data_IF_947745719174
#
_entry.id   IF_947745719174
#
_cell.length_a   1.000
_cell.length_b   1.000
_cell.length_c   1.000
_cell.angle_alpha   90.00
_cell.angle_beta   90.00
_cell.angle_gamma   90.00
#
_symmetry.space_group_name_H-M   'P 1'
#
loop_
_entity.id
_entity.type
_entity.pdbx_description
1 polymer ?
#
# COMPACT_ATOMS: atom_id res chain seq x y z
N UNK A 1 -8.17 -4.52 -7.25
CA UNK A 1 -6.81 -4.93 -7.68
C UNK A 1 -5.82 -4.19 -7.00
N UNK A 2 -5.37 -3.20 -6.33
CA UNK A 2 -4.60 -2.94 -5.61
C UNK A 2 -4.30 -3.79 -4.14
N UNK A 3 -5.22 -3.56 -3.54
CA UNK A 3 -5.56 -4.54 -2.55
C UNK A 3 -4.70 -5.79 -2.78
N UNK A 4 -5.34 -6.28 -3.69
CA UNK A 4 -5.11 -8.15 -3.76
C UNK A 4 -3.55 -7.63 -4.23
N UNK A 5 -2.99 -6.98 -5.15
CA UNK A 5 -1.75 -7.29 -5.28
C UNK A 5 -1.04 -6.98 -4.07
N UNK A 6 -1.27 -6.16 -3.07
CA UNK A 6 -0.04 -5.61 -1.92
C UNK A 6 -0.26 -7.15 -1.27
N UNK A 7 -1.65 -8.05 -1.24
CA UNK A 7 -1.28 -9.31 -0.38
C UNK A 7 -0.65 -10.21 -1.07
N UNK A 8 -0.59 -10.06 -2.29
CA UNK A 8 0.46 -11.20 -3.36
C UNK A 8 1.67 -11.07 -2.82
N UNK A 9 2.34 -9.65 -2.55
CA UNK A 9 3.60 -9.41 -1.98
C UNK A 9 3.77 -9.71 -0.68
N UNK A 10 2.86 -9.35 -0.38
CA UNK A 10 3.06 -9.90 1.06
C UNK A 10 3.26 -11.28 1.59
N UNK A 11 2.33 -12.55 0.98
CA UNK A 11 2.54 -13.56 0.82
C UNK A 11 3.67 -14.45 -0.35
N UNK A 12 4.04 -13.29 -1.36
CA UNK A 12 5.32 -14.14 -2.00
C UNK A 12 6.68 -13.55 -1.09
N UNK A 13 6.85 -12.48 -0.80
CA UNK A 13 8.32 -11.96 0.13
C UNK A 13 7.92 -12.06 1.42
N UNK A 14 7.10 -12.40 1.72
CA UNK A 14 6.80 -12.64 3.87
C UNK A 14 6.75 -11.41 4.59
N UNK A 15 6.19 -11.31 5.36
CA UNK A 15 5.74 -10.14 6.20
C UNK A 15 6.92 -8.96 6.34
N UNK A 16 8.11 -9.40 6.90
CA UNK A 16 8.87 -8.41 6.51
C UNK A 16 9.74 -8.07 5.71
N UNK A 17 9.67 -8.58 3.96
CA UNK A 17 9.92 -8.05 3.35
C UNK A 17 9.31 -7.93 2.15
N UNK A 18 7.53 -7.78 2.84
CA UNK A 18 6.58 -7.68 1.55
C UNK A 18 6.18 -6.40 1.89
N UNK A 19 6.31 -5.61 3.03
CA UNK A 19 5.69 -4.24 3.19
C UNK A 19 6.20 -3.67 2.66
N UNK A 20 8.37 -3.60 2.73
CA UNK A 20 8.78 -3.13 2.15
C UNK A 20 8.71 -3.10 0.09
N UNK A 21 8.40 -4.01 -0.50
CA UNK A 21 8.16 -3.34 -1.53
C UNK A 21 6.70 -3.36 -2.00
N UNK A 22 5.91 -3.80 -0.93
CA UNK A 22 4.23 -3.13 -1.18
C UNK A 22 4.34 -1.86 -1.49
N UNK A 23 5.40 -0.70 -0.57
CA UNK A 23 5.86 0.72 -0.71
C UNK A 23 6.08 1.59 -1.94
N UNK A 24 6.84 0.34 -2.83
CA UNK A 24 7.18 0.84 -3.97
C UNK A 24 6.09 0.94 -4.75
N UNK A 25 5.46 -0.33 -5.38
CA UNK A 25 4.12 -0.39 -6.00
C UNK A 25 3.04 0.20 -5.36
N UNK A 26 2.59 1.11 -4.11
CA UNK A 26 1.74 1.54 -3.58
C UNK A 26 2.42 3.66 -4.09
N UNK A 27 3.31 3.54 -4.26
CA UNK A 27 4.16 5.16 -4.60
C UNK A 27 3.76 5.26 -5.89
N UNK A 28 4.24 3.84 -6.96
CA UNK A 28 3.99 4.09 -8.04
C UNK A 28 2.69 4.52 -8.45
N UNK A 29 1.91 3.74 -8.04
CA UNK A 29 0.29 3.54 -8.28
C UNK A 29 -0.39 5.02 -8.41
N UNK A 30 0.32 5.64 -6.60
CA UNK A 30 -0.33 7.04 -6.39
C UNK A 30 0.42 7.93 -7.24
N UNK A 31 1.52 8.14 -7.52
CA UNK A 31 2.28 8.94 -8.49
C UNK A 31 1.81 8.91 -9.83
N UNK A 32 0.93 8.04 -10.28
CA UNK A 32 0.06 8.28 -12.02
C UNK A 32 -1.27 8.76 -11.29
N UNK A 33 -2.23 8.55 -9.81
CA UNK A 33 -3.11 8.36 -10.00
C UNK A 33 -3.73 9.34 -9.20
N UNK A 34 -2.68 10.15 -8.66
CA UNK A 34 -3.17 10.94 -6.99
C UNK A 34 -1.74 11.56 -6.41
N UNK A 35 -0.92 12.33 -7.19
CA UNK A 35 0.28 12.60 -7.46
C UNK A 35 0.99 13.35 -5.98
N UNK A 36 -0.17 14.25 -5.36
CA UNK A 36 -0.53 15.26 -4.35
C UNK A 36 -0.51 14.92 -3.48
N UNK A 37 -1.13 13.50 -3.21
CA UNK A 37 -1.98 12.80 -2.28
C UNK A 37 -1.02 12.81 -0.85
N UNK A 38 -1.41 13.19 0.06
CA UNK A 38 -0.94 13.37 1.79
C UNK A 38 -0.40 11.20 2.10
N UNK A 39 -1.51 10.82 1.79
CA UNK A 39 -1.83 9.41 1.74
C UNK A 39 -0.43 8.21 1.40
N UNK A 40 0.13 9.07 0.25
CA UNK A 40 1.58 8.30 0.62
C UNK A 40 2.55 8.66 1.23
N UNK A 41 2.70 9.63 1.66
CA UNK A 41 3.24 9.83 2.96
C UNK A 41 3.18 8.78 3.86
N UNK A 42 2.16 8.89 4.29
CA UNK A 42 1.58 7.92 5.45
C UNK A 42 1.56 6.56 5.37
N UNK A 43 1.48 5.95 4.06
CA UNK A 43 1.42 4.51 3.52
C UNK A 43 2.64 4.21 4.12
N UNK A 44 3.76 4.90 2.98
CA UNK A 44 5.29 4.90 3.04
C UNK A 44 5.96 5.05 4.93
N UNK A 45 5.00 5.23 5.75
CA UNK A 45 5.66 5.30 7.04
C UNK A 45 5.15 3.95 7.85
N UNK A 46 4.52 2.78 6.74
CA UNK A 46 3.82 1.50 7.83
C UNK A 46 5.10 0.80 7.39
N UNK A 47 5.64 0.27 8.91
CA UNK A 47 6.39 -1.02 8.79
C UNK A 47 5.52 -2.60 9.00
N UNK A 48 4.76 -2.49 8.60
CA UNK A 48 3.86 -3.63 9.48
C UNK A 48 2.80 -4.07 8.30
N UNK A 49 3.17 -5.13 7.78
CA UNK A 49 2.04 -5.67 6.01
C UNK A 49 0.63 -5.66 6.73
N UNK A 50 0.32 -5.99 7.72
CA UNK A 50 -1.23 -6.38 8.11
C UNK A 50 -1.41 -4.58 8.35
N UNK A 51 -1.12 -3.78 8.60
CA UNK A 51 -1.23 -2.36 8.90
C UNK A 51 -1.46 -1.61 7.45
N UNK A 52 -0.59 -1.87 6.38
CA UNK A 52 -1.00 -1.63 5.12
C UNK A 52 -1.93 -2.06 4.70
N UNK A 53 -2.12 -3.35 4.71
CA UNK A 53 -4.28 -3.65 4.25
C UNK A 53 -4.89 -2.27 4.52
N UNK A 54 -5.25 -2.80 5.81
CA UNK A 54 -5.94 -1.66 6.39
C UNK A 54 -5.72 -0.51 6.10
N UNK A 55 -4.99 0.12 6.29
CA UNK A 55 -5.01 1.75 5.35
C UNK A 55 -4.79 2.12 4.14
N UNK A 56 -5.14 0.87 3.41
CA UNK A 56 -5.43 0.74 2.06
C UNK A 56 -6.73 0.63 1.71
N UNK A 57 -7.33 -0.33 2.23
CA UNK A 57 -8.65 -0.68 1.94
C UNK A 57 -9.61 0.75 2.46
N UNK A 58 -9.45 0.98 4.41
CA UNK A 58 -9.39 2.45 4.65
C UNK A 58 -9.58 3.77 3.56
N UNK A 59 -8.42 3.82 2.84
CA UNK A 59 -7.88 4.96 1.73
C UNK A 59 -9.62 4.76 0.78
N UNK A 60 -8.88 3.72 -0.32
CA UNK A 60 -10.44 3.25 -0.89
C UNK A 60 -11.94 3.53 -0.64
N UNK A 61 -11.83 3.21 0.66
CA UNK A 61 -13.48 3.15 0.93
C UNK A 61 -13.97 4.86 1.06
N UNK A 62 -12.86 5.66 1.35
CA UNK A 62 -13.33 7.37 1.29
C UNK A 62 -13.79 7.51 0.03
N UNK A 63 -13.15 6.92 -1.44
CA UNK A 63 -13.25 6.82 -2.46
C UNK A 63 -14.52 6.24 -3.68
N UNK A 64 -15.53 5.14 -2.04
CA UNK A 64 -16.86 5.00 -2.70
C UNK A 64 -17.89 5.90 -2.85
#
# INVERSE_FOLDING_TARGET
MLCTHVRELHDFYGQAKGYRIARKHVSWYLQEHAPDDQFRRTFNAIEDASEQLEALEAYFENFA
#
